data_IF_297129370279
#
_entry.id   IF_297129370279
#
_cell.length_a   1.000
_cell.length_b   1.000
_cell.length_c   1.000
_cell.angle_alpha   90.00
_cell.angle_beta   90.00
_cell.angle_gamma   90.00
#
_symmetry.space_group_name_H-M   'P 1'
#
loop_
_entity.id
_entity.type
_entity.pdbx_description
1 polymer ?
#
# COMPACT_ATOMS: atom_id res chain seq x y z
N UNK A 1 -18.90 -0.32 -3.04
CA UNK A 1 -17.58 -0.02 -1.57
C UNK A 1 -18.94 0.15 -0.11
N UNK A 2 -18.63 0.07 0.61
CA UNK A 2 -19.09 0.50 1.95
C UNK A 2 -18.79 1.93 2.30
N UNK A 3 -19.35 2.73 2.48
CA UNK A 3 -19.06 4.12 2.99
C UNK A 3 -18.93 4.19 4.08
N UNK A 4 -17.64 4.48 4.74
CA UNK A 4 -17.66 4.67 6.28
C UNK A 4 -17.68 5.73 6.89
N UNK A 5 -18.60 6.05 7.60
CA UNK A 5 -18.20 7.63 7.91
C UNK A 5 -17.79 7.18 9.35
N UNK A 6 -17.20 8.54 9.61
CA UNK A 6 -16.15 9.28 10.47
C UNK A 6 -16.09 10.35 11.06
N UNK A 7 -16.65 10.45 12.63
CA UNK A 7 -16.34 11.43 12.89
C UNK A 7 -14.97 12.42 13.05
N UNK A 8 -14.44 13.55 12.63
CA UNK A 8 -13.50 14.34 12.49
C UNK A 8 -13.13 15.56 13.32
N UNK A 9 -12.55 15.96 13.49
CA UNK A 9 -12.49 17.04 14.84
C UNK A 9 -11.02 18.29 13.94
N UNK A 10 -11.25 18.79 13.84
CA UNK A 10 -10.50 20.41 13.26
C UNK A 10 -9.27 20.21 14.16
N UNK A 11 -8.52 20.18 13.71
CA UNK A 11 -6.83 20.55 14.64
C UNK A 11 -6.06 21.88 14.52
N UNK A 12 -6.34 22.52 15.46
CA UNK A 12 -5.66 23.98 15.36
C UNK A 12 -4.29 23.84 15.85
N UNK A 13 -3.71 23.26 16.52
CA UNK A 13 -2.78 22.79 17.43
C UNK A 13 -1.53 21.75 16.31
N UNK A 14 -0.20 22.43 15.94
CA UNK A 14 0.68 21.46 14.98
C UNK A 14 1.81 21.64 15.99
N UNK A 15 2.64 20.78 15.07
CA UNK A 15 3.86 20.18 15.76
C UNK A 15 3.99 19.34 16.46
N UNK A 16 5.53 18.61 16.67
CA UNK A 16 5.33 16.54 16.73
C UNK A 16 5.32 16.74 18.14
N UNK A 17 4.94 17.36 18.89
CA UNK A 17 4.73 17.63 20.94
C UNK A 17 3.14 17.08 20.68
N UNK A 18 2.27 18.09 19.68
CA UNK A 18 0.69 17.61 19.74
C UNK A 18 0.08 16.83 18.72
N UNK A 19 0.98 16.35 17.89
CA UNK A 19 1.12 15.22 17.04
C UNK A 19 0.80 13.62 17.93
N UNK A 20 2.17 13.36 18.90
CA UNK A 20 2.60 12.39 20.00
C UNK A 20 1.25 12.53 21.03
N UNK A 21 0.87 13.55 21.56
CA UNK A 21 -0.05 13.35 21.75
C UNK A 21 -1.46 13.05 21.93
N UNK A 22 -2.09 13.39 20.22
CA UNK A 22 -3.20 12.88 20.11
C UNK A 22 -3.41 11.57 20.02
N UNK A 23 -2.22 10.98 19.35
CA UNK A 23 -1.91 9.60 19.25
C UNK A 23 -1.99 8.87 20.31
N UNK A 24 -1.00 9.15 21.63
CA UNK A 24 -1.41 8.86 22.93
C UNK A 24 -3.05 8.66 23.13
N UNK A 25 -3.55 9.94 23.03
CA UNK A 25 -5.15 9.65 23.42
C UNK A 25 -6.18 8.99 22.18
N UNK A 26 -5.66 7.96 21.38
CA UNK A 26 -6.21 7.12 20.45
C UNK A 26 -6.98 7.99 19.61
N UNK A 27 -6.02 9.28 18.77
CA UNK A 27 -6.25 10.17 17.74
C UNK A 27 -5.11 9.81 16.62
N UNK A 28 -5.97 9.68 15.72
CA UNK A 28 -5.26 9.47 14.36
C UNK A 28 -4.72 11.42 13.76
N UNK A 29 -3.81 11.77 13.06
CA UNK A 29 -3.71 12.85 13.59
C UNK A 29 -3.77 12.94 11.03
N UNK A 30 -4.62 13.53 10.49
CA UNK A 30 -4.56 13.62 9.40
C UNK A 30 -4.83 14.78 8.77
N UNK A 31 -4.64 14.80 7.58
CA UNK A 31 -4.73 16.09 6.33
C UNK A 31 -5.84 15.57 5.43
N UNK A 32 -7.00 16.67 4.84
CA UNK A 32 -7.40 16.58 3.87
C UNK A 32 -7.37 17.73 2.95
N UNK A 33 -6.68 17.42 1.43
CA UNK A 33 -6.24 18.49 0.61
C UNK A 33 -6.79 18.06 -0.99
N UNK A 34 -7.35 18.87 -1.59
CA UNK A 34 -7.99 18.91 -3.25
C UNK A 34 -8.17 19.72 -3.24
N UNK A 35 -9.07 20.05 -4.78
CA UNK A 35 -8.95 21.50 -5.83
C UNK A 35 -8.57 22.54 -5.47
N UNK A 36 -7.56 22.73 -4.83
CA UNK A 36 -6.72 23.65 -5.02
C UNK A 36 -7.44 25.33 -3.55
N UNK A 37 -8.22 23.94 -2.44
CA UNK A 37 -8.51 24.44 -1.31
C UNK A 37 -7.18 24.61 -0.31
N UNK A 38 -7.24 25.07 0.78
CA UNK A 38 -6.01 25.45 2.30
C UNK A 38 -6.66 23.85 2.69
N UNK A 39 -5.23 22.86 2.88
CA UNK A 39 -5.52 21.87 3.76
C UNK A 39 -6.14 21.37 4.60
N UNK A 40 -6.83 20.91 4.66
CA UNK A 40 -7.83 21.02 6.44
C UNK A 40 -6.81 20.14 7.48
N UNK A 41 -5.94 20.32 8.36
CA UNK A 41 -5.42 19.27 9.64
C UNK A 41 -7.01 18.57 10.06
N UNK A 42 -7.13 17.26 10.53
CA UNK A 42 -8.04 16.82 11.40
C UNK A 42 -7.84 16.06 12.08
N UNK A 43 -7.56 15.52 13.33
CA UNK A 43 -7.89 14.10 13.98
C UNK A 43 -9.30 13.38 13.71
N UNK A 44 -8.75 11.69 13.75
CA UNK A 44 -9.68 11.21 13.90
C UNK A 44 -9.10 9.89 14.20
N UNK A 45 -10.52 9.38 15.24
CA UNK A 45 -10.66 8.49 16.08
C UNK A 45 -9.99 6.73 15.81
N UNK A 46 -9.27 6.56 16.38
CA UNK A 46 -7.69 5.94 15.68
C UNK A 46 -8.49 4.50 15.57
N UNK A 47 -9.14 3.66 16.25
CA UNK A 47 -9.92 2.16 15.99
C UNK A 47 -10.62 2.05 15.34
N UNK A 48 -11.97 3.16 14.97
CA UNK A 48 -12.96 3.33 13.52
C UNK A 48 -11.66 3.78 12.02
N UNK A 49 -11.01 4.42 12.39
CA UNK A 49 -10.09 4.57 11.32
C UNK A 49 -9.20 3.62 10.94
N UNK A 50 -8.35 3.01 11.72
CA UNK A 50 -7.78 1.49 11.67
C UNK A 50 -8.50 0.15 10.66
N UNK A 51 -10.07 0.52 10.88
CA UNK A 51 -10.71 -0.52 10.49
C UNK A 51 -11.04 -0.26 9.26
N UNK A 52 -11.56 1.22 8.92
CA UNK A 52 -11.46 1.81 7.83
C UNK A 52 -11.00 1.61 6.94
N UNK A 53 -9.45 2.48 6.70
CA UNK A 53 -8.02 1.91 5.80
C UNK A 53 -7.32 0.21 5.98
N UNK A 54 -8.61 -0.60 6.47
CA UNK A 54 -7.65 -2.18 6.01
C UNK A 54 -7.71 -2.42 4.19
N UNK A 55 -9.39 -1.83 3.97
CA UNK A 55 -8.98 -2.11 1.70
C UNK A 55 -8.33 -0.97 1.89
N UNK A 56 -7.18 -1.28 0.66
CA UNK A 56 -6.54 -0.11 -0.41
C UNK A 56 -7.61 0.93 -0.85
N UNK A 57 -6.95 1.99 -0.87
CA UNK A 57 -7.79 3.08 -1.83
C UNK A 57 -9.38 3.31 -0.91
N UNK A 58 -9.39 3.23 0.52
CA UNK A 58 -10.66 3.63 1.22
C UNK A 58 -11.36 4.62 0.90
N UNK A 59 -12.59 4.85 0.65
CA UNK A 59 -13.46 5.81 0.17
C UNK A 59 -14.15 5.98 1.68
N UNK A 60 -13.60 7.61 2.18
CA UNK A 60 -14.47 7.72 3.44
C UNK A 60 -15.48 8.95 3.83
N UNK A 61 -16.41 8.57 4.37
CA UNK A 61 -17.52 9.83 4.35
C UNK A 61 -16.99 10.56 5.97
N UNK A 62 -16.21 11.93 5.97
CA UNK A 62 -15.81 12.56 7.35
C UNK A 62 -16.70 13.55 7.95
N UNK A 63 -17.32 13.40 8.48
CA UNK A 63 -17.98 14.29 9.54
C UNK A 63 -17.58 15.28 10.17
N UNK A 64 -17.01 16.58 9.71
CA UNK A 64 -16.45 17.61 10.38
C UNK A 64 -17.01 19.11 10.75
N UNK A 65 -17.62 19.05 11.52
CA UNK A 65 -18.31 20.18 12.33
C UNK A 65 -19.96 19.96 11.89
N UNK A 66 -20.17 18.78 11.46
CA UNK A 66 -21.94 18.93 10.73
C UNK A 66 -21.84 18.71 9.08
N UNK A 67 -20.59 18.65 8.81
CA UNK A 67 -20.46 18.70 7.37
C UNK A 67 -20.32 17.50 7.03
N UNK A 68 -20.12 17.15 5.70
CA UNK A 68 -19.83 16.26 5.39
C UNK A 68 -19.01 15.92 3.89
N UNK A 69 -17.73 15.54 4.39
CA UNK A 69 -16.55 15.48 3.00
C UNK A 69 -16.66 14.09 2.66
N UNK A 70 -16.13 13.92 1.39
CA UNK A 70 -15.74 12.96 0.84
C UNK A 70 -14.37 12.89 0.45
N UNK A 71 -13.54 11.88 1.03
CA UNK A 71 -12.14 11.68 1.10
C UNK A 71 -11.57 10.26 0.72
N UNK A 72 -10.77 9.78 -0.25
CA UNK A 72 -10.01 9.18 -0.34
C UNK A 72 -8.64 8.54 0.86
N UNK A 73 -8.21 7.99 1.17
CA UNK A 73 -7.32 7.90 1.06
C UNK A 73 -5.90 7.33 0.59
N UNK A 74 -5.15 8.48 0.23
CA UNK A 74 -4.18 8.54 -0.76
C UNK A 74 -2.53 8.39 -0.15
N UNK A 75 -2.25 7.80 1.01
CA UNK A 75 -1.06 7.50 2.02
C UNK A 75 -1.12 7.61 3.61
N UNK A 76 -0.86 5.98 4.23
CA UNK A 76 -0.85 5.67 5.02
C UNK A 76 -0.07 5.57 5.86
N UNK A 77 0.78 6.70 6.88
CA UNK A 77 2.29 6.21 7.22
C UNK A 77 1.84 5.35 8.47
N UNK A 78 2.52 4.40 8.65
CA UNK A 78 2.25 3.40 9.51
C UNK A 78 3.87 2.85 10.67
N UNK A 79 3.78 3.08 11.99
CA UNK A 79 4.89 2.37 12.30
C UNK A 79 5.03 1.03 12.55
N UNK A 80 6.54 0.50 11.66
CA UNK A 80 6.70 -0.37 11.92
C UNK A 80 6.44 -1.30 13.08
N UNK A 81 7.04 -1.06 14.07
CA UNK A 81 7.00 -1.90 14.93
C UNK A 81 6.14 -2.15 15.77
N UNK A 82 4.92 -0.88 15.74
CA UNK A 82 3.69 -1.09 17.09
C UNK A 82 2.34 -1.34 15.74
N UNK A 83 2.47 -1.25 14.61
CA UNK A 83 1.74 -1.50 13.89
C UNK A 83 0.58 -0.65 13.47
N UNK A 84 1.10 0.62 14.11
CA UNK A 84 -0.42 1.77 14.49
C UNK A 84 -0.20 2.75 13.41
N UNK A 85 -1.10 3.16 13.49
CA UNK A 85 -1.23 4.33 11.97
C UNK A 85 -0.67 5.91 12.65
N UNK A 86 0.18 6.50 12.03
CA UNK A 86 0.85 7.71 12.25
C UNK A 86 0.54 9.00 11.76
N UNK A 87 0.28 8.68 10.72
CA UNK A 87 -0.41 9.84 9.92
C UNK A 87 -1.65 9.43 8.73
N UNK A 88 -2.28 9.85 8.26
CA UNK A 88 -3.05 9.78 6.91
C UNK A 88 -3.23 11.07 6.06
N UNK A 89 -2.72 10.84 4.50
CA UNK A 89 -2.76 11.65 3.99
C UNK A 89 -4.51 11.67 2.93
N UNK A 90 -5.56 12.64 2.83
CA UNK A 90 -6.70 12.07 2.31
C UNK A 90 -7.20 13.14 0.93
N UNK A 91 -7.03 12.80 -0.20
CA UNK A 91 -7.63 13.81 -1.21
C UNK A 91 -9.27 13.96 -0.71
N UNK A 92 -9.77 15.51 -1.54
CA UNK A 92 -10.72 15.26 -1.24
C UNK A 92 -11.29 15.23 -2.60
N UNK A 93 -12.03 14.69 -3.15
CA UNK A 93 -13.08 13.93 -3.87
C UNK A 93 -14.89 14.03 -4.17
N UNK A 94 -14.51 13.89 -5.49
CA UNK A 94 -16.54 14.37 -5.91
C UNK A 94 -17.04 12.55 -6.84
N UNK A 95 -17.91 13.11 -6.39
CA UNK A 95 -18.79 11.99 -7.15
C UNK A 95 -18.52 11.71 -8.46
N UNK A 96 -18.01 11.04 -9.20
CA UNK A 96 -17.94 10.74 -10.62
C UNK A 96 -16.52 11.76 -11.03
N UNK A 97 -15.28 11.71 -10.20
CA UNK A 97 -14.48 12.39 -10.48
C UNK A 97 -13.50 11.14 -10.82
N UNK A 98 -12.22 11.48 -12.30
CA UNK A 98 -11.66 10.54 -12.20
C UNK A 98 -10.29 11.03 -11.18
N UNK A 99 -9.61 10.14 -11.08
CA UNK A 99 -8.56 9.90 -9.68
C UNK A 99 -7.62 9.23 -9.91
N UNK A 100 -6.30 9.59 -9.54
CA UNK A 100 -4.88 8.67 -9.45
C UNK A 100 -4.68 7.92 -8.19
N UNK A 101 -4.67 7.05 -8.59
CA UNK A 101 -4.63 5.45 -7.38
C UNK A 101 -3.61 4.73 -7.43
N UNK A 102 -2.97 3.90 -6.31
CA UNK A 102 -1.73 3.52 -6.60
C UNK A 102 -2.78 1.86 -6.21
N UNK A 103 -2.71 1.17 -6.85
CA UNK A 103 -3.54 -0.22 -6.70
C UNK A 103 -2.28 -1.81 -6.71
N UNK A 104 -2.85 -1.97 -5.28
CA UNK A 104 -1.89 -3.15 -5.24
C UNK A 104 -1.93 -4.21 -6.65
N UNK A 105 -0.96 -5.27 -7.11
CA UNK A 105 -1.19 -6.39 -8.02
C UNK A 105 -0.84 -7.83 -6.82
N UNK A 106 -1.95 -8.02 -7.07
CA UNK A 106 -2.08 -10.10 -6.52
C UNK A 106 -1.97 -10.91 -7.30
N UNK A 107 -0.79 -11.38 -7.35
CA UNK A 107 -0.92 -12.70 -8.14
C UNK A 107 -1.70 -14.19 -7.85
N UNK A 108 -1.78 -14.84 -8.74
CA UNK A 108 -3.08 -15.54 -8.31
C UNK A 108 -2.66 -17.01 -9.39
N UNK A 109 -2.51 -18.46 -9.38
CA UNK A 109 -1.90 -19.22 -9.56
C UNK A 109 -0.98 -19.82 -9.33
N UNK A 110 -0.41 -20.93 -10.04
CA UNK A 110 1.15 -21.47 -9.71
C UNK A 110 1.88 -21.44 -11.00
N UNK A 111 3.04 -21.71 -10.76
CA UNK A 111 4.08 -21.74 -11.60
C UNK A 111 3.86 -22.97 -12.14
N UNK A 112 4.88 -23.17 -13.33
CA UNK A 112 5.12 -24.42 -13.98
C UNK A 112 6.63 -24.94 -12.76
N UNK A 113 6.54 -26.43 -12.47
CA UNK A 113 7.64 -26.83 -11.77
C UNK A 113 8.76 -26.66 -12.43
N UNK A 114 9.16 -26.42 -11.45
CA UNK A 114 11.02 -25.80 -11.95
C UNK A 114 10.92 -24.11 -12.00
N UNK A 115 9.73 -24.08 -11.72
CA UNK A 115 9.91 -21.81 -12.09
C UNK A 115 9.81 -21.01 -10.79
N UNK A 116 10.66 -19.94 -10.64
CA UNK A 116 10.50 -18.90 -9.94
C UNK A 116 10.05 -17.64 -10.49
N UNK A 117 8.90 -17.11 -9.56
CA UNK A 117 9.03 -15.35 -10.24
C UNK A 117 9.75 -14.32 -9.22
N UNK A 118 10.33 -13.49 -9.80
CA UNK A 118 10.11 -11.87 -9.24
C UNK A 118 9.38 -11.01 -9.08
N UNK A 119 8.71 -10.12 -8.48
CA UNK A 119 7.45 -9.43 -8.76
C UNK A 119 8.12 -7.68 -8.78
N UNK A 120 8.51 -7.73 -9.35
CA UNK A 120 9.24 -6.48 -9.81
C UNK A 120 8.04 -5.13 -9.42
N UNK A 121 7.04 -4.48 -9.83
CA UNK A 121 5.81 -3.61 -9.46
C UNK A 121 4.88 -4.73 -8.28
N UNK A 122 5.16 -4.12 -7.25
CA UNK A 122 3.80 -4.37 -6.21
C UNK A 122 2.83 -3.74 -6.45
N UNK A 123 2.85 -2.47 -6.68
CA UNK A 123 1.77 -1.81 -7.16
C UNK A 123 1.35 -1.08 -8.46
N UNK A 124 0.43 -0.55 -8.89
CA UNK A 124 0.49 0.22 -10.55
C UNK A 124 -0.23 1.29 -10.39
N UNK A 125 -0.43 2.42 -10.85
CA UNK A 125 -0.63 3.61 -10.67
C UNK A 125 -2.19 3.45 -11.91
N UNK A 126 -3.15 3.57 -11.77
CA UNK A 126 -4.47 3.43 -12.42
C UNK A 126 -4.90 5.27 -12.39
N UNK A 127 -5.69 5.67 -13.66
CA UNK A 127 -6.71 6.44 -13.68
C UNK A 127 -7.92 5.62 -13.59
N UNK A 128 -9.22 6.21 -11.78
CA UNK A 128 -10.03 5.16 -12.08
C UNK A 128 -11.03 6.42 -11.33
N UNK A 129 -12.72 6.17 -11.29
CA UNK A 129 -13.42 6.94 -10.95
C UNK A 129 -13.60 6.57 -9.34
N UNK A 130 -13.32 7.87 -8.70
CA UNK A 130 -13.49 8.29 -7.48
C UNK A 130 -14.42 6.77 -6.49
N UNK A 131 -15.67 6.51 -7.15
CA UNK A 131 -16.85 5.57 -6.63
C UNK A 131 -16.37 4.36 -6.77
N UNK A 132 -15.90 3.99 -7.77
CA UNK A 132 -15.60 2.73 -8.28
C UNK A 132 -13.87 2.55 -8.20
N UNK A 133 -13.45 2.64 -7.13
CA UNK A 133 -12.04 1.97 -6.74
C UNK A 133 -11.83 0.64 -7.22
N UNK A 134 -10.81 0.30 -7.56
CA UNK A 134 -10.34 -1.44 -7.42
C UNK A 134 -9.18 -1.10 -6.37
N UNK A 135 -9.60 -2.13 -5.33
CA UNK A 135 -8.98 -2.89 -4.81
C UNK A 135 -7.89 -3.34 -4.59
N UNK A 136 -7.43 -4.21 -5.59
CA UNK A 136 -6.85 -5.09 -6.33
C UNK A 136 -6.73 -5.54 -7.60
N UNK A 137 -5.48 -5.30 -8.59
CA UNK A 137 -5.32 -5.78 -9.68
C UNK A 137 -5.16 -7.64 -9.65
N UNK A 138 -6.20 -8.81 -10.28
CA UNK A 138 -5.30 -9.67 -10.29
C UNK A 138 -4.65 -10.33 -11.84
N UNK A 139 -3.65 -10.96 -11.57
CA UNK A 139 -2.78 -10.94 -12.44
C UNK A 139 -2.60 -12.94 -12.19
N UNK A 140 -2.89 -13.68 -13.56
CA UNK A 140 -2.77 -15.09 -13.62
C UNK A 140 -1.52 -15.38 -13.87
N UNK A 141 -0.72 -15.94 -12.48
CA UNK A 141 0.96 -16.98 -13.32
C UNK A 141 0.28 -18.27 -13.50
N UNK A 142 -0.47 -18.57 -13.66
CA UNK A 142 -0.75 -20.41 -13.62
C UNK A 142 -0.03 -20.76 -14.97
N UNK A 143 0.91 -22.00 -14.77
CA UNK A 143 1.07 -22.44 -15.93
C UNK A 143 2.24 -21.99 -16.61
N UNK A 144 2.95 -20.75 -16.26
CA UNK A 144 3.63 -20.10 -17.16
C UNK A 144 4.93 -20.48 -16.76
N UNK A 145 5.90 -20.22 -17.82
CA UNK A 145 7.41 -20.93 -17.79
C UNK A 145 8.53 -19.82 -17.78
N UNK A 146 9.57 -20.11 -17.68
CA UNK A 146 10.78 -19.54 -17.66
C UNK A 146 10.42 -18.27 -19.21
N UNK A 147 10.80 -16.83 -18.98
CA UNK A 147 10.56 -16.28 -20.20
C UNK A 147 9.37 -15.97 -20.96
N UNK A 148 8.02 -16.07 -20.09
CA UNK A 148 6.82 -15.61 -20.31
C UNK A 148 6.73 -14.33 -19.44
N UNK A 149 7.22 -13.66 -19.21
CA UNK A 149 7.24 -11.98 -18.36
C UNK A 149 6.11 -11.30 -18.44
N UNK A 150 5.32 -10.93 -17.54
CA UNK A 150 4.10 -9.91 -17.58
C UNK A 150 4.56 -8.42 -17.63
N UNK A 151 3.85 -8.08 -18.46
CA UNK A 151 4.04 -6.48 -18.62
C UNK A 151 2.45 -5.85 -18.02
N UNK A 152 2.88 -4.55 -17.85
CA UNK A 152 1.51 -3.59 -17.63
C UNK A 152 0.15 -3.47 -18.55
N UNK A 153 0.63 -4.06 -19.57
CA UNK A 153 -0.24 -4.44 -20.69
C UNK A 153 -1.10 -5.04 -20.44
N UNK A 154 -0.52 -6.32 -19.63
CA UNK A 154 -0.95 -7.70 -19.80
C UNK A 154 -2.07 -7.85 -18.18
N UNK A 155 -2.62 -6.79 -17.64
CA UNK A 155 -3.04 -6.74 -16.68
C UNK A 155 -4.55 -6.50 -17.10
N UNK A 156 -5.64 -7.29 -16.45
CA UNK A 156 -6.91 -6.88 -16.58
C UNK A 156 -7.65 -6.03 -15.60
N UNK A 157 -7.78 -4.94 -16.25
CA UNK A 157 -8.18 -3.86 -15.79
C UNK A 157 -9.85 -3.63 -15.19
N UNK A 158 -10.12 -3.71 -14.10
CA UNK A 158 -11.71 -3.02 -14.29
C UNK A 158 -12.27 -2.28 -14.74
N UNK A 159 -13.61 -2.35 -15.19
CA UNK A 159 -14.36 -1.49 -16.03
C UNK A 159 -14.34 0.46 -15.59
N UNK A 160 -13.66 0.61 -16.58
CA UNK A 160 -13.20 2.15 -16.38
C UNK A 160 -12.24 2.70 -15.78
N UNK A 161 -11.02 2.26 -15.46
CA UNK A 161 -9.78 2.00 -15.21
C UNK A 161 -8.58 2.44 -16.58
N UNK A 162 -8.05 3.29 -16.46
CA UNK A 162 -7.11 3.78 -17.13
C UNK A 162 -5.47 3.54 -16.54
N UNK A 163 -4.74 2.62 -17.37
CA UNK A 163 -3.42 2.27 -16.95
C UNK A 163 -2.47 3.68 -17.36
N UNK A 164 -1.82 4.30 -15.80
CA UNK A 164 -0.92 5.20 -16.18
C UNK A 164 0.60 4.79 -16.36
N UNK A 165 0.63 3.63 -15.96
CA UNK A 165 2.24 2.92 -15.69
C UNK A 165 2.27 3.04 -17.39
N UNK A 166 3.87 3.14 -17.69
CA UNK A 166 4.00 2.47 -19.03
C UNK A 166 3.76 0.91 -19.04
N UNK A 167 3.06 1.01 -20.15
CA UNK A 167 2.64 -0.16 -20.76
C UNK A 167 3.62 -1.64 -20.91
N UNK A 168 4.40 -1.16 -21.22
CA UNK A 168 5.57 -1.87 -21.43
C UNK A 168 6.67 -2.67 -19.75
N UNK A 169 5.86 -1.36 -19.23
CA UNK A 169 7.23 -1.71 -17.87
C UNK A 169 6.70 -3.15 -17.03
N UNK A 170 7.77 -3.64 -16.78
CA UNK A 170 7.86 -5.56 -16.19
C UNK A 170 7.12 -5.29 -14.63
N UNK A 171 6.21 -6.06 -14.98
CA UNK A 171 5.40 -6.66 -13.33
C UNK A 171 5.97 -7.81 -13.02
N UNK A 172 6.19 -8.57 -13.75
CA UNK A 172 6.61 -10.14 -12.85
C UNK A 172 7.89 -10.80 -13.87
N UNK A 173 9.03 -11.05 -13.34
CA UNK A 173 10.13 -11.66 -14.31
C UNK A 173 9.78 -13.13 -13.64
N UNK A 174 9.73 -14.01 -14.65
CA UNK A 174 9.74 -15.36 -14.28
C UNK A 174 10.82 -16.30 -14.87
N UNK A 175 11.92 -16.56 -13.97
CA UNK A 175 13.04 -17.69 -14.27
C UNK A 175 12.88 -18.80 -13.84
N UNK A 176 13.91 -19.49 -14.61
CA UNK A 176 14.41 -20.62 -13.86
C UNK A 176 14.02 -20.95 -12.32
N UNK A 177 13.62 -21.60 -11.65
CA UNK A 177 14.33 -21.49 -10.24
C UNK A 177 15.39 -22.63 -10.23
N UNK A 178 16.83 -21.54 -9.82
CA UNK A 178 18.24 -21.91 -9.36
C UNK A 178 18.19 -22.85 -8.29
N UNK A 179 17.76 -24.11 -8.13
CA UNK A 179 17.96 -25.17 -6.87
C UNK A 179 19.80 -24.38 -6.34
N UNK A 180 19.62 -23.44 -5.29
CA UNK A 180 20.39 -23.22 -4.26
C UNK A 180 21.14 -24.24 -3.73
N UNK A 181 22.10 -25.26 -4.16
CA UNK A 181 21.98 -26.40 -3.05
C UNK A 181 22.65 -25.89 -2.06
N UNK A 182 22.03 -26.36 -0.98
CA UNK A 182 22.16 -26.17 0.28
C UNK A 182 24.23 -26.80 0.90
N UNK A 183 24.52 -26.66 -0.33
CA UNK A 183 26.33 -27.38 0.35
C UNK A 183 27.14 -26.54 0.38
N UNK A 184 26.78 -24.87 0.59
CA UNK A 184 28.22 -23.92 0.47
C UNK A 184 28.29 -22.78 1.86
N UNK A 185 27.17 -23.57 2.88
CA UNK A 185 27.03 -23.15 4.03
C UNK A 185 27.76 -23.71 5.55
N UNK A 186 28.27 -25.26 4.81
CA UNK A 186 29.38 -25.84 5.99
C UNK A 186 30.70 -25.64 5.79
N UNK A 187 31.14 -24.86 5.24
CA UNK A 187 32.46 -24.98 4.89
C UNK A 187 33.17 -23.84 5.71
N UNK A 188 32.13 -23.13 7.00
CA UNK A 188 33.27 -21.66 7.29
C UNK A 188 32.98 -22.15 8.95
N UNK A 189 33.33 -22.89 10.07
CA UNK A 189 33.42 -23.17 10.80
C UNK A 189 34.76 -23.42 11.84
N UNK A 190 35.20 -24.16 10.84
CA UNK A 190 36.48 -25.10 11.11
C UNK A 190 37.92 -24.42 11.07
N UNK A 191 38.07 -23.11 11.86
CA UNK A 191 39.79 -22.58 11.62
C UNK A 191 39.68 -21.40 12.53
N UNK A 192 40.30 -21.89 13.69
CA UNK A 192 40.34 -20.56 14.82
C UNK A 192 39.85 -21.23 16.39
N UNK A 193 40.50 -22.52 16.62
CA UNK A 193 40.86 -22.39 18.05
C UNK A 193 42.59 -23.11 18.16
N UNK A 194 43.42 -22.79 18.39
CA UNK A 194 44.75 -22.95 18.91
C UNK A 194 45.48 -21.83 19.62
N UNK A 195 46.14 -21.98 20.09
CA UNK A 195 47.56 -21.14 20.67
C UNK A 195 46.71 -19.56 21.30
N UNK A 196 47.11 -19.63 22.93
CA UNK A 196 48.27 -19.92 23.75
C UNK A 196 48.01 -19.33 24.90
N UNK A 197 48.18 -21.07 26.05
CA UNK A 197 48.47 -20.34 27.40
C UNK A 197 50.01 -20.07 27.27
N UNK A 198 50.11 -19.00 28.28
CA UNK A 198 51.61 -18.96 28.81
C UNK A 198 52.02 -17.05 28.70
N UNK A 199 52.36 -17.23 29.79
CA UNK A 199 52.94 -16.33 31.07
C UNK A 199 52.19 -15.12 31.70
#
# INVERSE_FOLDING_TARGET
MAEQKLAAEVRTEFGKGFARRARMEGLIPAVIYGHGAEPIHITLPSKATTLAVRVANALLTLDINGEQHLALVKDIQRDPIKQIIEHLDLLTVRTGEKVTVDVPVHLTGELAPGNAYNQEMTVVSLEAEATHLPTSVEVSIEGRTAGEHIHASDLVLPKGSILLADPESLVVHISEATEVSEEEASADTTAGSSVAAAE
#
